data_IF_688956735392
#
_entry.id   IF_688956735392
#
_cell.length_a   1.000
_cell.length_b   1.000
_cell.length_c   1.000
_cell.angle_alpha   90.00
_cell.angle_beta   90.00
_cell.angle_gamma   90.00
#
_symmetry.space_group_name_H-M   'P 1'
#
loop_
_entity.id
_entity.type
_entity.pdbx_description
1 polymer ?
#
# COMPACT_ATOMS: atom_id res chain seq x y z
N UNK A 1 -4.72 -0.31 37.14
CA UNK A 1 -4.08 0.44 35.41
C UNK A 1 -3.25 -0.53 34.68
N UNK A 2 -3.61 -1.57 33.86
CA UNK A 2 -2.95 -2.39 32.96
C UNK A 2 -2.14 -1.91 32.32
N UNK A 3 -0.86 -1.43 32.79
CA UNK A 3 0.35 -0.73 31.91
C UNK A 3 0.44 -1.50 30.28
N UNK A 4 -0.20 -0.92 29.40
CA UNK A 4 0.41 -1.11 28.05
C UNK A 4 1.18 -1.84 27.70
N UNK A 5 2.02 -2.87 27.42
CA UNK A 5 2.94 -3.73 27.19
C UNK A 5 3.60 -2.67 26.39
N UNK A 6 5.15 -2.62 26.95
CA UNK A 6 6.02 -1.75 25.73
C UNK A 6 6.00 -1.70 24.12
N UNK A 7 6.01 -1.05 23.57
CA UNK A 7 5.87 -0.97 22.17
C UNK A 7 6.43 -1.91 21.22
N UNK A 8 7.45 -2.48 21.85
CA UNK A 8 8.80 -3.16 21.70
C UNK A 8 7.73 -4.58 21.26
N UNK A 9 7.40 -5.03 21.91
CA UNK A 9 6.54 -6.34 22.07
C UNK A 9 5.28 -6.45 20.98
N UNK A 10 4.75 -5.11 20.94
CA UNK A 10 3.36 -5.07 19.57
C UNK A 10 4.62 -4.99 18.60
N UNK A 11 5.73 -4.86 18.73
CA UNK A 11 6.08 -4.26 17.02
C UNK A 11 6.62 -5.76 16.54
N UNK A 12 7.38 -6.78 17.69
CA UNK A 12 7.49 -7.86 17.55
C UNK A 12 6.50 -8.89 17.57
N UNK A 13 5.35 -8.60 18.64
CA UNK A 13 4.47 -9.37 18.09
C UNK A 13 3.72 -8.94 16.21
N UNK A 14 3.46 -8.30 15.65
CA UNK A 14 2.99 -7.50 14.40
C UNK A 14 4.22 -8.41 14.07
N UNK A 15 5.22 -8.05 13.99
CA UNK A 15 6.47 -8.66 13.03
C UNK A 15 6.26 -10.59 12.67
N UNK A 16 6.16 -11.19 14.01
CA UNK A 16 5.47 -12.57 13.71
C UNK A 16 3.88 -13.16 13.14
N UNK A 17 3.47 -12.11 13.49
CA UNK A 17 1.93 -11.91 12.45
C UNK A 17 2.25 -11.91 10.97
N UNK A 18 2.88 -10.78 10.99
CA UNK A 18 3.19 -10.75 8.86
C UNK A 18 4.22 -11.86 9.00
N UNK A 19 5.01 -12.71 9.17
CA UNK A 19 5.50 -13.93 8.97
C UNK A 19 4.29 -15.02 9.10
N UNK A 20 3.50 -15.15 9.45
CA UNK A 20 2.36 -16.06 9.33
C UNK A 20 1.58 -15.53 8.42
N UNK A 21 1.19 -14.64 8.20
CA UNK A 21 0.17 -13.98 7.36
C UNK A 21 0.37 -14.12 6.31
N UNK A 22 1.64 -14.08 5.65
CA UNK A 22 2.30 -14.14 4.07
C UNK A 22 1.93 -16.16 3.17
N UNK A 23 2.25 -16.37 4.26
CA UNK A 23 1.92 -18.03 3.65
C UNK A 23 0.73 -18.10 3.21
N UNK A 24 -0.03 -17.97 4.29
CA UNK A 24 -1.45 -17.46 4.03
C UNK A 24 -2.35 -16.99 2.96
N UNK A 25 -2.03 -15.90 2.75
CA UNK A 25 -2.30 -14.81 2.02
C UNK A 25 -1.72 -15.70 0.32
N UNK A 26 -0.43 -16.54 0.49
CA UNK A 26 -0.43 -16.86 -0.89
C UNK A 26 -1.19 -18.39 -1.21
N UNK A 27 -1.65 -19.21 -0.11
CA UNK A 27 -2.42 -20.27 -0.14
C UNK A 27 -3.78 -19.28 -0.64
N UNK A 28 -4.67 -18.66 0.39
CA UNK A 28 -5.84 -17.77 -0.35
C UNK A 28 -5.75 -17.48 -1.94
N UNK A 29 -4.83 -16.95 -2.25
CA UNK A 29 -4.07 -16.22 -3.83
C UNK A 29 -4.57 -17.37 -4.82
N UNK A 30 -3.85 -18.97 -4.26
CA UNK A 30 -4.00 -20.05 -5.26
C UNK A 30 -5.75 -20.44 -5.60
N UNK A 31 -6.08 -19.97 -4.17
CA UNK A 31 -7.59 -20.73 -4.59
C UNK A 31 -8.62 -19.70 -4.93
N UNK A 32 -8.62 -18.50 -4.86
CA UNK A 32 -8.75 -17.72 -5.51
C UNK A 32 -8.98 -17.27 -7.22
N UNK A 33 -7.40 -17.44 -7.30
CA UNK A 33 -6.77 -17.60 -8.96
C UNK A 33 -5.83 -18.59 -9.75
N UNK A 34 -6.75 -19.49 -9.67
CA UNK A 34 -6.46 -21.22 -10.36
C UNK A 34 -5.72 -20.96 -11.48
N UNK A 35 -5.83 -19.73 -12.12
CA UNK A 35 -4.77 -19.38 -13.61
C UNK A 35 -3.30 -18.65 -13.23
N UNK A 36 -3.48 -17.90 -12.26
CA UNK A 36 -2.56 -17.66 -11.73
C UNK A 36 -1.10 -18.06 -10.98
N UNK A 37 -0.15 -18.93 -11.85
CA UNK A 37 0.81 -19.34 -11.32
C UNK A 37 1.83 -18.66 -10.44
N UNK A 38 2.10 -18.42 -9.44
CA UNK A 38 2.56 -17.70 -8.29
C UNK A 38 3.84 -18.80 -8.54
N UNK A 39 5.19 -18.36 -9.26
CA UNK A 39 6.23 -19.51 -9.46
C UNK A 39 6.85 -19.37 -8.42
N UNK A 40 6.92 -20.22 -7.29
CA UNK A 40 7.40 -21.25 -6.36
C UNK A 40 8.88 -21.21 -6.63
N UNK A 41 9.41 -19.94 -6.74
CA UNK A 41 10.83 -19.27 -6.07
C UNK A 41 11.04 -18.97 -5.07
N UNK A 42 11.60 -20.13 -4.33
CA UNK A 42 12.07 -20.48 -3.29
C UNK A 42 12.16 -18.85 -2.32
N UNK A 43 13.11 -18.43 -3.09
CA UNK A 43 13.64 -16.56 -2.66
C UNK A 43 12.77 -15.84 -2.42
N UNK A 44 11.75 -15.61 -3.70
CA UNK A 44 10.65 -14.39 -4.04
C UNK A 44 9.75 -14.92 -2.46
N UNK A 45 9.22 -16.38 -1.94
CA UNK A 45 8.56 -16.64 -0.89
C UNK A 45 8.96 -16.15 0.06
N UNK A 46 10.25 -16.38 0.30
CA UNK A 46 11.03 -15.57 1.68
C UNK A 46 10.99 -14.20 1.61
N UNK A 47 11.45 -13.43 0.52
CA UNK A 47 11.96 -12.32 0.35
C UNK A 47 10.19 -11.94 0.63
N UNK A 48 8.89 -12.14 0.27
CA UNK A 48 7.61 -11.76 0.51
C UNK A 48 7.10 -11.60 1.79
N UNK A 49 7.52 -12.82 2.45
CA UNK A 49 7.13 -13.50 4.11
C UNK A 49 8.37 -11.94 4.84
N UNK A 50 9.43 -12.24 4.66
CA UNK A 50 10.45 -11.52 5.70
C UNK A 50 9.74 -9.80 5.34
N UNK A 51 10.01 -9.06 4.05
CA UNK A 51 8.93 -8.34 3.64
C UNK A 51 7.92 -7.67 4.50
N UNK A 52 6.72 -8.91 4.63
CA UNK A 52 5.62 -8.75 5.26
C UNK A 52 5.86 -8.75 6.73
N UNK A 53 6.54 -9.64 7.03
CA UNK A 53 6.98 -8.95 8.79
C UNK A 53 7.72 -8.13 9.29
N UNK A 54 8.71 -7.11 7.95
CA UNK A 54 9.74 -5.90 8.47
C UNK A 54 8.13 -4.66 8.16
N UNK A 55 7.75 -4.85 7.14
CA UNK A 55 6.25 -3.93 7.07
C UNK A 55 5.27 -3.51 7.91
N UNK A 56 4.97 -5.15 8.47
CA UNK A 56 4.07 -5.05 9.24
C UNK A 56 4.83 -4.50 11.12
N UNK A 57 6.12 -4.83 11.61
CA UNK A 57 6.81 -4.22 12.82
C UNK A 57 6.73 -2.78 12.52
N UNK A 58 6.99 -2.17 11.29
CA UNK A 58 7.17 -0.59 10.83
C UNK A 58 5.96 -0.26 11.40
N UNK A 59 4.36 -0.59 10.52
CA UNK A 59 3.23 0.04 10.90
C UNK A 59 3.12 0.00 12.80
N UNK A 60 3.67 -1.34 13.14
CA UNK A 60 3.47 -1.34 14.60
C UNK A 60 3.97 -0.26 15.45
N UNK A 61 5.43 0.44 14.91
CA UNK A 61 6.05 1.35 14.87
C UNK A 61 5.54 3.08 15.20
N UNK A 62 4.86 2.82 13.94
CA UNK A 62 4.44 3.81 13.63
C UNK A 62 3.05 4.36 14.22
N UNK A 63 2.16 3.49 14.53
CA UNK A 63 0.91 4.13 15.30
C UNK A 63 0.82 3.01 16.62
N UNK A 64 1.66 2.34 17.18
CA UNK A 64 1.59 1.85 18.40
C UNK A 64 0.56 1.02 18.86
N UNK A 65 -0.28 1.55 19.40
CA UNK A 65 -1.51 0.83 20.40
C UNK A 65 -2.12 1.92 19.95
N UNK A 66 -2.52 1.42 18.52
CA UNK A 66 -4.03 2.24 17.83
C UNK A 66 -5.09 1.49 17.07
N UNK A 67 -6.50 1.60 17.40
CA UNK A 67 -7.67 1.36 16.46
C UNK A 67 -7.43 0.86 15.09
N UNK A 68 -6.56 2.04 14.66
CA UNK A 68 -6.15 2.31 12.69
C UNK A 68 -4.69 0.77 12.90
N UNK A 69 -3.93 0.59 13.76
CA UNK A 69 -2.88 -0.49 13.32
C UNK A 69 -3.16 -1.24 12.69
N UNK A 70 -4.64 -2.42 12.66
CA UNK A 70 -5.44 -3.50 11.91
C UNK A 70 -5.48 -3.14 10.30
N UNK A 71 -6.17 -1.98 10.08
CA UNK A 71 -6.14 -1.59 8.66
C UNK A 71 -4.67 -1.37 8.05
N UNK A 72 -3.69 -1.10 8.45
CA UNK A 72 -2.80 -0.70 7.85
C UNK A 72 -1.83 -1.96 8.01
N UNK A 73 -2.02 -2.99 8.92
CA UNK A 73 -1.20 -4.54 8.82
C UNK A 73 -1.66 -4.74 7.48
N UNK A 74 -3.22 -5.25 7.47
CA UNK A 74 -3.88 -5.47 6.12
C UNK A 74 -3.48 -4.85 4.78
N UNK A 75 -3.12 -3.35 5.21
CA UNK A 75 -2.78 -2.71 3.60
C UNK A 75 -1.57 -3.35 3.66
N UNK A 76 -0.24 -3.69 4.72
CA UNK A 76 1.35 -4.47 4.20
C UNK A 76 0.73 -5.83 3.19
N UNK A 77 -0.28 -6.39 4.04
CA UNK A 77 -0.23 -7.96 3.22
C UNK A 77 -0.83 -7.87 1.78
N UNK A 78 -2.08 -7.05 1.81
CA UNK A 78 -3.03 -6.98 0.62
C UNK A 78 -1.32 -6.36 -0.68
N UNK A 79 -0.81 -5.46 -0.17
CA UNK A 79 -0.44 -4.52 -1.10
C UNK A 79 1.01 -5.33 -1.23
N UNK A 80 1.96 -6.03 -0.32
CA UNK A 80 3.12 -7.10 -0.85
C UNK A 80 1.95 -8.14 -1.66
N UNK A 81 1.07 -8.88 -1.61
CA UNK A 81 0.81 -9.56 -2.55
C UNK A 81 0.50 -9.41 -3.58
N UNK A 82 -0.29 -7.69 -3.63
CA UNK A 82 -0.40 -7.34 -5.37
C UNK A 82 0.54 -6.26 -5.75
N UNK A 83 1.43 -6.53 -5.15
CA UNK A 83 2.89 -6.21 -5.53
C UNK A 83 3.52 -7.09 -6.37
N UNK A 84 3.65 -7.99 -5.85
CA UNK A 84 3.77 -9.74 -6.06
C UNK A 84 3.22 -9.51 -7.47
N UNK A 85 2.15 -10.47 -7.81
CA UNK A 85 1.38 -10.47 -8.43
C UNK A 85 1.64 -9.83 -9.80
N UNK A 86 1.45 -8.06 -9.77
CA UNK A 86 2.07 -7.57 -10.45
C UNK A 86 3.26 -7.57 -11.35
N UNK A 87 4.57 -7.61 -10.70
CA UNK A 87 5.63 -7.99 -11.06
C UNK A 87 5.91 -9.28 -11.40
N UNK A 88 5.25 -10.26 -11.16
CA UNK A 88 5.05 -11.66 -11.61
C UNK A 88 4.30 -11.78 -13.67
N UNK A 89 2.84 -11.06 -13.33
CA UNK A 89 1.74 -11.53 -14.31
C UNK A 89 1.35 -9.87 -15.36
N UNK A 90 1.77 -8.85 -14.03
CA UNK A 90 1.55 -7.39 -14.44
C UNK A 90 0.05 -7.35 -14.35
N UNK A 91 -0.76 -7.80 -13.46
CA UNK A 91 -2.23 -7.88 -13.27
C UNK A 91 -2.02 -7.40 -11.83
N UNK A 92 -3.34 -6.77 -11.68
CA UNK A 92 -4.05 -6.51 -9.94
C UNK A 92 -5.53 -7.17 -10.41
N UNK A 93 -5.89 -8.36 -10.01
CA UNK A 93 -6.98 -9.29 -9.31
C UNK A 93 -8.08 -8.18 -8.75
N UNK A 94 -9.29 -7.58 -9.23
CA UNK A 94 -10.10 -7.39 -8.54
C UNK A 94 -10.32 -8.21 -7.12
N UNK A 95 -10.27 -9.68 -7.85
CA UNK A 95 -10.82 -10.52 -6.11
C UNK A 95 -9.91 -9.91 -5.26
N UNK A 96 -8.50 -9.01 -5.51
CA UNK A 96 -7.81 -8.59 -3.97
C UNK A 96 -7.63 -7.50 -3.90
N UNK A 97 -8.19 -6.08 -4.72
CA UNK A 97 -8.34 -4.96 -4.80
C UNK A 97 -9.51 -4.45 -3.80
N UNK A 98 -10.52 -5.31 -4.57
CA UNK A 98 -11.62 -4.63 -4.48
C UNK A 98 -11.67 -4.99 -2.29
N UNK A 99 -11.17 -6.55 -1.75
CA UNK A 99 -11.49 -6.83 -0.60
C UNK A 99 -10.50 -5.90 0.38
N UNK A 100 -9.03 -5.41 -0.34
CA UNK A 100 -8.33 -4.21 0.04
C UNK A 100 -9.02 -2.94 0.14
N UNK A 101 -9.96 -2.78 -0.57
CA UNK A 101 -10.47 -1.55 -0.42
C UNK A 101 -11.65 -1.69 0.49
N UNK A 102 -12.82 -2.41 0.40
CA UNK A 102 -14.03 -2.78 1.51
C UNK A 102 -13.60 -3.19 2.84
N UNK A 103 -12.47 -3.98 3.03
CA UNK A 103 -11.96 -4.46 4.52
C UNK A 103 -11.16 -3.40 5.17
N UNK A 104 -10.65 -2.63 4.19
CA UNK A 104 -9.65 -1.28 4.49
C UNK A 104 -10.65 -0.11 5.00
N UNK A 105 -12.18 0.04 4.61
CA UNK A 105 -12.90 1.02 5.11
C UNK A 105 -13.72 0.58 6.23
N UNK A 106 -14.06 -0.62 6.39
CA UNK A 106 -14.37 -1.02 7.15
C UNK A 106 -14.21 -1.13 8.54
N UNK A 107 -12.47 -1.66 8.60
CA UNK A 107 -11.46 -1.33 9.58
C UNK A 107 -10.89 0.27 10.07
N UNK A 108 -10.95 1.00 8.74
CA UNK A 108 -11.06 2.79 9.60
C UNK A 108 -11.82 2.88 9.62
N UNK A 109 -13.34 2.50 9.26
CA UNK A 109 -14.85 3.07 10.08
C UNK A 109 -14.64 3.09 11.54
N UNK A 110 -14.47 1.46 12.44
CA UNK A 110 -14.13 1.33 13.47
C UNK A 110 -13.03 2.19 14.39
N UNK A 111 -11.85 2.21 13.64
CA UNK A 111 -10.71 3.58 14.30
C UNK A 111 -11.38 4.90 14.53
N UNK A 112 -12.24 5.08 13.24
CA UNK A 112 -12.97 6.61 13.39
C UNK A 112 -14.35 6.75 14.27
N UNK A 113 -15.02 5.43 14.56
CA UNK A 113 -15.74 5.37 15.46
C UNK A 113 -15.33 5.38 16.76
N UNK A 114 -14.08 4.44 17.03
CA UNK A 114 -13.57 4.89 18.63
C UNK A 114 -12.72 5.52 19.06
N UNK A 115 -12.12 6.45 18.01
CA UNK A 115 -11.43 7.66 18.25
C UNK A 115 -12.51 8.94 17.78
N UNK A 116 -13.63 8.95 17.21
CA UNK A 116 -14.43 10.30 16.85
C UNK A 116 -13.83 11.00 15.77
N UNK A 117 -12.93 10.29 14.83
CA UNK A 117 -11.88 10.85 13.36
C UNK A 117 -13.02 10.78 12.38
N UNK A 118 -13.84 11.36 12.64
CA UNK A 118 -15.43 10.91 11.26
C UNK A 118 -14.61 12.57 10.11
N UNK A 119 -13.73 12.98 10.42
CA UNK A 119 -13.21 13.88 9.83
C UNK A 119 -11.92 13.38 9.05
N UNK A 120 -11.72 12.14 9.30
CA UNK A 120 -10.73 11.66 8.70
C UNK A 120 -10.72 11.13 7.85
N UNK A 121 -12.48 10.53 8.13
CA UNK A 121 -12.99 9.52 7.23
C UNK A 121 -13.63 9.65 6.13
N UNK A 122 -14.17 11.41 6.08
CA UNK A 122 -14.11 12.14 5.14
C UNK A 122 -13.40 11.91 4.20
N UNK A 123 -11.88 13.26 4.70
CA UNK A 123 -10.86 12.71 3.50
C UNK A 123 -10.28 11.53 3.25
N UNK A 124 -11.00 10.51 3.97
CA UNK A 124 -10.59 8.83 3.05
C UNK A 124 -11.43 8.94 2.06
N UNK A 125 -12.60 9.49 2.38
CA UNK A 125 -13.41 8.64 0.86
C UNK A 125 -13.44 9.79 -0.20
N UNK A 126 -13.14 10.81 0.22
CA UNK A 126 -12.62 12.20 -0.97
C UNK A 126 -11.43 11.17 -1.78
N UNK A 127 -10.14 11.06 -0.45
CA UNK A 127 -8.71 10.59 -1.06
C UNK A 127 -9.08 8.98 -2.11
N UNK A 128 -10.31 8.52 -1.89
CA UNK A 128 -10.39 7.30 -2.62
C UNK A 128 -10.81 7.62 -4.13
N UNK A 129 -11.73 8.45 -3.89
CA UNK A 129 -12.64 8.83 -5.13
C UNK A 129 -11.65 9.84 -6.39
N UNK A 130 -10.83 10.66 -5.73
CA UNK A 130 -10.22 11.67 -6.61
C UNK A 130 -8.88 11.08 -6.88
N UNK A 131 -8.04 10.15 -6.25
CA UNK A 131 -6.74 9.09 -6.87
C UNK A 131 -7.64 8.03 -8.09
N UNK A 132 -8.58 7.31 -7.44
CA UNK A 132 -9.22 7.09 -8.71
C UNK A 132 -9.36 7.87 -9.72
N UNK A 133 -10.21 8.73 -10.07
CA UNK A 133 -10.34 9.23 -10.87
C UNK A 133 -9.49 10.22 -11.49
N UNK A 134 -8.03 10.70 -10.88
CA UNK A 134 -6.69 11.27 -11.34
C UNK A 134 -6.11 10.09 -12.06
N UNK A 135 -6.33 8.70 -11.63
CA UNK A 135 -5.09 7.56 -11.81
C UNK A 135 -6.18 7.01 -13.07
N UNK A 136 -7.95 7.48 -13.07
CA UNK A 136 -8.84 7.35 -14.57
C UNK A 136 -8.06 7.97 -15.49
N UNK A 137 -8.16 8.77 -15.43
CA UNK A 137 -7.59 10.24 -16.50
C UNK A 137 -6.49 10.30 -17.15
N UNK A 138 -5.63 9.57 -16.23
CA UNK A 138 -4.13 9.78 -16.52
C UNK A 138 -4.01 8.21 -17.50
N UNK A 139 -4.84 6.83 -17.38
CA UNK A 139 -5.14 6.13 -18.21
C UNK A 139 -5.72 6.40 -19.37
N UNK A 140 -6.51 7.10 -19.52
CA UNK A 140 -7.61 7.72 -20.51
C UNK A 140 -6.94 8.24 -21.59
N UNK A 141 -5.64 8.80 -20.96
CA UNK A 141 -4.44 9.74 -21.82
C UNK A 141 -3.94 9.04 -22.30
N UNK A 142 -3.44 8.11 -21.83
CA UNK A 142 -1.73 7.29 -22.06
C UNK A 142 -2.66 5.95 -21.60
N UNK A 143 -3.43 5.13 -22.66
CA UNK A 143 -3.76 3.79 -22.60
C UNK A 143 -2.90 2.56 -22.28
N UNK A 144 -1.82 3.06 -22.94
CA UNK A 144 -0.28 2.11 -23.14
C UNK A 144 0.84 2.56 -22.25
N UNK A 145 0.35 3.51 -21.17
CA UNK A 145 1.04 3.73 -20.07
C UNK A 145 0.61 3.15 -18.79
N UNK A 146 -0.73 3.17 -18.52
CA UNK A 146 -1.07 2.90 -17.34
C UNK A 146 -2.26 2.16 -17.38
N UNK A 147 -2.06 0.77 -16.58
CA UNK A 147 -3.74 -0.61 -16.91
C UNK A 147 -4.49 -0.09 -16.05
N UNK A 148 -5.42 -0.45 -16.14
CA UNK A 148 -6.87 -0.22 -15.59
C UNK A 148 -6.55 -0.69 -13.96
N UNK A 149 -5.79 -1.80 -14.05
CA UNK A 149 -5.31 -2.34 -12.73
C UNK A 149 -4.98 -1.53 -11.71
N UNK A 150 -3.80 -0.31 -12.19
CA UNK A 150 -3.36 0.44 -11.01
C UNK A 150 -4.39 1.63 -11.08
N UNK A 151 -5.44 2.13 -11.78
CA UNK A 151 -6.54 2.62 -11.36
C UNK A 151 -7.68 2.37 -10.22
N UNK A 152 -7.69 1.03 -10.33
CA UNK A 152 -8.44 0.27 -9.02
C UNK A 152 -7.30 0.29 -8.38
N UNK A 153 -6.32 0.01 -7.88
CA UNK A 153 -5.55 -0.05 -6.85
C UNK A 153 -5.22 1.62 -6.22
N UNK A 154 -5.24 2.54 -6.78
CA UNK A 154 -5.15 4.05 -6.71
C UNK A 154 -6.28 4.13 -5.15
N UNK A 155 -7.55 3.75 -5.47
CA UNK A 155 -8.65 3.88 -4.87
C UNK A 155 -8.77 3.57 -3.00
N UNK A 156 -8.03 1.98 -3.14
CA UNK A 156 -7.78 1.91 -1.82
C UNK A 156 -6.23 2.57 -0.98
N UNK A 157 -5.23 2.56 -1.82
CA UNK A 157 -4.43 3.39 -1.49
C UNK A 157 -5.14 5.31 -1.12
N UNK A 158 -5.72 5.35 -2.17
CA UNK A 158 -6.06 7.03 -1.87
C UNK A 158 -6.94 6.96 -0.64
N UNK A 159 -8.12 5.71 0.03
CA UNK A 159 -8.40 5.93 1.00
C UNK A 159 -7.65 5.56 2.11
N UNK A 160 -6.37 5.10 2.12
CA UNK A 160 -5.88 4.48 3.20
C UNK A 160 -4.92 6.09 3.30
N UNK A 161 -4.35 6.72 2.56
CA UNK A 161 -3.39 8.11 2.74
C UNK A 161 -4.61 9.04 3.26
N UNK A 162 -5.51 9.19 2.32
CA UNK A 162 -6.87 10.25 3.02
C UNK A 162 -6.97 10.30 4.40
N UNK A 163 -6.95 8.71 4.51
CA UNK A 163 -7.46 9.07 6.17
C UNK A 163 -6.32 9.59 7.38
N UNK A 164 -5.52 9.96 7.04
CA UNK A 164 -4.31 10.51 7.46
C UNK A 164 -4.04 11.07 7.21
N UNK A 165 -4.05 11.86 6.03
CA UNK A 165 -4.53 13.60 5.97
C UNK A 165 -4.25 14.20 4.17
N UNK A 166 -4.87 15.16 3.93
CA UNK A 166 -4.70 15.43 2.56
C UNK A 166 -3.38 15.40 2.51
N UNK A 167 -2.27 16.17 2.70
CA UNK A 167 -1.01 16.27 2.48
C UNK A 167 -0.29 14.63 2.35
N UNK A 168 -0.53 13.75 3.32
CA UNK A 168 -0.19 12.43 3.14
C UNK A 168 -1.07 12.07 1.71
N UNK A 169 -2.14 12.07 1.56
CA UNK A 169 -2.49 12.20 0.12
C UNK A 169 -1.71 12.38 -0.88
N UNK A 170 -1.54 13.66 -1.27
CA UNK A 170 -0.78 14.46 -1.92
C UNK A 170 0.49 13.80 -2.17
N UNK A 171 1.26 14.03 -0.94
CA UNK A 171 2.56 13.16 -1.06
C UNK A 171 3.21 11.88 -1.11
N UNK A 172 2.04 10.73 -1.20
CA UNK A 172 1.54 9.48 -1.44
C UNK A 172 1.79 9.26 -3.17
N UNK A 173 1.03 10.22 -3.70
CA UNK A 173 0.48 10.35 -4.88
C UNK A 173 1.70 10.66 -5.76
N UNK A 174 2.46 11.51 -5.30
CA UNK A 174 4.04 12.03 -5.54
C UNK A 174 4.49 11.16 -5.40
N UNK A 175 4.90 10.75 -4.61
CA UNK A 175 6.13 9.28 -3.96
C UNK A 175 5.95 8.14 -4.96
N UNK A 176 4.49 7.90 -5.52
CA UNK A 176 4.23 6.61 -6.10
C UNK A 176 4.94 6.99 -7.35
N UNK A 177 4.77 8.07 -8.04
CA UNK A 177 5.40 8.58 -9.33
C UNK A 177 6.65 8.37 -9.38
N UNK A 178 7.26 9.10 -8.53
CA UNK A 178 8.79 9.42 -8.37
C UNK A 178 9.29 8.03 -8.29
N UNK A 179 8.83 7.06 -7.37
CA UNK A 179 9.01 5.86 -7.42
C UNK A 179 9.01 5.35 -8.01
N UNK A 180 8.07 5.21 -9.40
CA UNK A 180 7.85 4.72 -10.68
C UNK A 180 8.85 4.90 -11.21
N UNK A 181 8.96 6.31 -12.17
CA UNK A 181 10.25 7.11 -12.88
C UNK A 181 11.62 6.63 -12.33
N UNK A 182 12.13 6.39 -10.75
CA UNK A 182 13.02 5.81 -11.15
C UNK A 182 13.81 4.78 -10.91
N UNK A 183 12.31 3.58 -10.29
CA UNK A 183 12.20 2.38 -11.23
C UNK A 183 12.56 2.15 -12.28
N UNK A 184 11.91 2.95 -13.41
CA UNK A 184 11.65 2.66 -14.76
C UNK A 184 13.25 2.88 -15.70
N UNK A 185 13.62 4.13 -15.10
CA UNK A 185 14.75 4.88 -15.25
C UNK A 185 16.28 3.58 -14.86
N UNK A 186 15.86 3.58 -13.60
CA UNK A 186 16.75 1.98 -13.01
C UNK A 186 16.71 0.99 -14.28
N UNK A 187 15.84 0.27 -14.16
CA UNK A 187 15.84 -0.40 -15.21
C UNK A 187 16.09 -0.65 -16.75
N UNK A 188 15.76 0.35 -17.30
CA UNK A 188 16.10 0.60 -18.34
C UNK A 188 17.86 0.94 -18.71
N UNK A 189 18.40 1.61 -17.58
CA UNK A 189 19.91 2.23 -17.41
C UNK A 189 20.37 0.85 -17.37
N UNK A 190 20.05 -0.57 -16.55
CA UNK A 190 21.08 -1.70 -16.83
C UNK A 190 20.61 -2.76 -17.34
N UNK A 191 20.20 -2.07 -18.22
CA UNK A 191 19.51 -3.25 -19.59
C UNK A 191 18.64 -4.13 -19.51
N UNK A 192 18.00 -3.94 -18.28
CA UNK A 192 17.13 -5.34 -17.63
C UNK A 192 15.81 -4.94 -18.45
N UNK A 193 15.24 -3.59 -18.88
CA UNK A 193 14.21 -3.54 -19.43
C UNK A 193 14.55 -2.94 -20.82
N UNK A 194 14.12 -2.71 -22.04
CA UNK A 194 13.90 -2.03 -23.15
C UNK A 194 12.77 -0.70 -22.88
N UNK A 195 13.72 0.07 -23.85
CA UNK A 195 12.49 1.43 -23.78
C UNK A 195 11.25 1.47 -23.98
N UNK A 196 10.60 0.16 -24.74
CA UNK A 196 9.55 -0.05 -24.88
C UNK A 196 8.86 -1.46 -23.79
N UNK A 197 9.51 -1.31 -22.68
CA UNK A 197 8.83 -3.24 -21.52
C UNK A 197 8.33 -2.25 -20.59
N UNK A 198 6.71 -2.38 -20.64
CA UNK A 198 5.62 -2.18 -19.82
C UNK A 198 6.23 -2.88 -18.62
N UNK A 199 6.99 -1.41 -17.50
CA UNK A 199 7.38 -1.37 -15.85
C UNK A 199 5.66 -1.85 -15.07
N UNK A 200 5.73 -2.80 -14.51
CA UNK A 200 4.51 -2.64 -13.83
C UNK A 200 4.84 -1.57 -12.55
N UNK A 201 3.44 -0.81 -12.41
CA UNK A 201 3.31 0.39 -11.59
C UNK A 201 2.88 0.55 -10.11
N UNK A 202 1.90 -1.00 -9.90
CA UNK A 202 1.58 -1.21 -8.74
C UNK A 202 2.59 -0.73 -7.58
N UNK A 203 3.58 -1.96 -7.71
CA UNK A 203 4.76 -2.24 -6.65
C UNK A 203 5.30 -0.16 -6.20
N UNK A 204 5.37 0.27 -7.41
CA UNK A 204 5.60 1.91 -6.94
C UNK A 204 4.91 2.94 -6.52
N UNK A 205 3.62 2.21 -6.80
CA UNK A 205 2.36 2.90 -6.04
C UNK A 205 2.31 2.49 -4.40
N UNK A 206 2.46 1.41 -4.37
CA UNK A 206 2.40 0.35 -2.86
C UNK A 206 3.99 1.24 -2.33
N UNK A 207 4.79 1.07 -2.48
CA UNK A 207 5.94 1.87 -2.25
C UNK A 207 6.06 3.01 -1.46
N UNK A 208 5.27 3.85 -2.95
CA UNK A 208 5.18 5.57 -2.46
C UNK A 208 3.91 5.60 -1.26
N UNK A 209 3.17 4.90 -1.06
CA UNK A 209 2.10 4.76 0.05
C UNK A 209 2.80 4.58 0.96
N UNK A 210 3.38 3.31 1.06
CA UNK A 210 4.18 3.08 2.35
C UNK A 210 5.30 3.84 2.99
N UNK A 211 6.04 4.60 2.19
CA UNK A 211 6.83 5.55 2.80
C UNK A 211 6.15 6.89 3.16
N UNK A 212 5.42 7.38 2.64
CA UNK A 212 4.19 8.06 3.13
C UNK A 212 3.43 7.92 4.15
N UNK A 213 2.80 6.43 4.50
CA UNK A 213 2.87 6.59 5.76
C UNK A 213 3.63 6.23 6.85
N UNK A 214 4.80 6.02 6.72
CA UNK A 214 6.14 5.93 7.59
C UNK A 214 6.51 7.14 7.91
N UNK A 215 6.58 8.19 7.31
CA UNK A 215 7.52 9.43 7.16
C UNK A 215 7.14 10.25 6.53
N UNK A 216 5.67 10.36 6.16
CA UNK A 216 5.05 11.45 5.27
C UNK A 216 5.07 12.50 6.05
N UNK A 217 4.73 12.53 7.55
CA UNK A 217 4.80 13.73 7.99
C UNK A 217 6.41 14.37 8.22
N UNK A 218 7.33 13.47 7.95
CA UNK A 218 8.70 14.69 8.86
C UNK A 218 8.84 15.22 6.73
N UNK A 219 8.53 14.37 5.75
CA UNK A 219 9.18 14.73 4.33
C UNK A 219 8.08 15.94 4.11
N UNK A 220 6.69 15.98 4.39
CA UNK A 220 5.95 16.62 4.23
C UNK A 220 6.36 17.93 5.08
N UNK A 221 7.19 17.92 6.29
CA UNK A 221 6.94 19.28 7.05
C UNK A 221 8.24 19.85 6.02
N UNK A 222 9.26 19.20 5.58
CA UNK A 222 10.39 19.91 5.19
C UNK A 222 10.08 20.16 3.54
N UNK A 223 9.23 19.68 2.79
CA UNK A 223 9.06 19.88 1.20
C UNK A 223 7.66 20.86 1.36
N UNK A 224 6.68 20.23 2.26
CA UNK A 224 5.01 21.04 1.64
C UNK A 224 5.09 21.41 3.11
N UNK A 225 5.81 22.55 3.64
CA UNK A 225 4.89 22.70 4.87
C UNK A 225 3.81 23.68 5.07
N UNK A 226 3.48 24.33 3.84
CA UNK A 226 1.69 24.93 3.70
C UNK A 226 0.98 23.60 4.10
N UNK A 227 1.25 22.34 3.31
CA UNK A 227 0.28 21.47 3.86
C UNK A 227 0.79 20.90 5.27
N UNK A 228 1.76 20.69 5.79
CA UNK A 228 1.77 20.12 6.93
C UNK A 228 2.51 21.08 7.87
N UNK A 229 1.45 21.26 8.48
CA UNK A 229 1.71 22.69 9.75
C UNK A 229 2.56 21.99 10.83
N UNK A 230 3.14 22.60 11.83
CA UNK A 230 3.76 22.51 12.65
C UNK A 230 2.72 21.82 13.62
#
# INVERSE_FOLDING_TARGET
>A
MTEMPPVALLVIACALLGLATAPLALQFTRRLLPGVELGYVRWHGVAGTVGTALLSGAMAWRFGWSWALPAFLFLCAAGLLLSRIDLQHKLLPNRIVLPTLGIGLVLLLLDAGMNQRWGNLLVAAIGCAATFVIYLILALISPRGMGMGDVKLSAPLGLYLGYLSIGHLILGIALGFIVGAVTSVLLVTSGLAGRKTSVPFGPSMFLGCVLTVLWGTEIGRTFLPSVFPR
#
